data_IF_015133140799
#
_entry.id   IF_015133140799
#
_cell.length_a   1.000
_cell.length_b   1.000
_cell.length_c   1.000
_cell.angle_alpha   90.00
_cell.angle_beta   90.00
_cell.angle_gamma   90.00
#
_symmetry.space_group_name_H-M   'P 1'
#
loop_
_entity.id
_entity.type
_entity.pdbx_description
1 polymer ?
#
# COMPACT_ATOMS: atom_id res chain seq x y z
N UNK A 1 51.45 37.94 37.47
CA UNK A 1 50.94 38.09 35.88
C UNK A 1 50.87 36.68 35.48
N UNK A 2 52.08 35.60 35.58
CA UNK A 2 52.16 34.40 35.33
C UNK A 2 51.25 33.48 35.51
N UNK A 3 50.46 33.66 36.90
CA UNK A 3 49.41 32.73 37.17
C UNK A 3 48.24 33.22 36.35
N UNK A 4 47.70 34.46 36.27
CA UNK A 4 46.80 34.92 35.58
C UNK A 4 46.97 34.18 33.96
N UNK A 5 47.71 34.51 33.42
CA UNK A 5 47.98 33.87 31.83
C UNK A 5 48.12 32.02 31.93
N UNK A 6 48.37 31.64 33.24
CA UNK A 6 48.35 30.42 33.06
C UNK A 6 46.78 29.56 33.15
N UNK A 7 46.58 30.54 34.13
CA UNK A 7 44.58 29.91 34.27
C UNK A 7 43.91 30.38 33.20
N UNK A 8 44.59 32.11 32.53
CA UNK A 8 43.63 32.12 31.20
C UNK A 8 43.83 30.93 30.18
N UNK A 9 44.92 30.19 30.21
CA UNK A 9 45.33 29.40 29.31
C UNK A 9 44.28 28.02 29.62
N UNK A 10 44.73 27.73 30.74
CA UNK A 10 43.83 26.72 30.69
C UNK A 10 41.88 27.00 31.00
N UNK A 11 41.78 27.76 31.26
CA UNK A 11 40.09 28.28 30.95
C UNK A 11 40.12 28.12 29.17
N UNK A 12 40.82 28.47 28.44
CA UNK A 12 41.24 28.48 26.51
C UNK A 12 40.48 27.04 26.24
N UNK A 13 41.37 26.04 27.29
CA UNK A 13 41.74 24.64 26.93
C UNK A 13 40.66 24.23 27.50
N UNK A 14 39.97 24.43 28.51
CA UNK A 14 38.79 24.15 28.83
C UNK A 14 37.40 24.07 28.05
N UNK A 15 37.05 25.76 27.79
CA UNK A 15 36.22 26.48 26.88
C UNK A 15 36.09 25.31 25.25
N UNK A 16 37.21 25.40 24.91
CA UNK A 16 37.48 24.27 23.35
C UNK A 16 37.34 23.35 23.62
N UNK A 17 37.46 22.75 24.95
CA UNK A 17 37.17 21.08 24.92
C UNK A 17 36.06 20.91 24.53
N UNK A 18 35.14 22.01 25.71
CA UNK A 18 33.57 21.40 25.66
C UNK A 18 33.48 22.38 24.65
N UNK A 19 33.31 23.09 23.60
CA UNK A 19 33.02 23.09 22.43
C UNK A 19 33.01 22.02 21.28
N UNK A 20 33.78 21.83 21.73
CA UNK A 20 34.49 20.38 20.61
C UNK A 20 33.11 18.97 20.97
N UNK A 21 33.21 19.06 22.30
CA UNK A 21 32.11 17.84 22.45
C UNK A 21 30.80 18.43 22.15
N UNK A 22 30.26 19.67 22.13
CA UNK A 22 29.49 20.00 21.91
C UNK A 22 28.71 20.24 20.42
N UNK A 23 29.57 20.61 19.65
CA UNK A 23 29.91 20.46 18.40
C UNK A 23 29.62 18.64 17.79
N UNK A 24 30.37 18.26 18.22
CA UNK A 24 30.57 16.75 17.55
C UNK A 24 29.43 15.87 17.84
N UNK A 25 28.85 16.42 19.14
CA UNK A 25 27.53 15.46 19.40
C UNK A 25 26.28 16.55 18.66
N UNK A 26 26.54 17.66 18.55
CA UNK A 26 25.50 18.05 17.08
C UNK A 26 25.51 17.33 16.31
N UNK A 27 26.61 17.71 15.35
CA UNK A 27 27.34 16.74 14.32
C UNK A 27 26.10 15.15 13.71
N UNK A 28 27.08 14.51 15.23
CA UNK A 28 26.18 13.40 15.64
C UNK A 28 24.88 12.78 15.41
N UNK A 29 24.21 14.19 16.27
CA UNK A 29 23.07 13.70 16.55
C UNK A 29 22.12 14.24 14.93
N UNK A 30 23.01 15.32 13.77
CA UNK A 30 22.06 15.30 12.37
C UNK A 30 22.64 13.73 11.46
N UNK A 31 23.43 13.44 11.72
CA UNK A 31 23.63 12.40 11.32
C UNK A 31 23.12 11.34 11.96
N UNK A 32 22.54 10.93 12.73
CA UNK A 32 21.71 10.23 13.02
C UNK A 32 20.56 10.24 12.38
N UNK A 33 19.56 11.60 12.38
CA UNK A 33 18.79 11.77 11.84
C UNK A 33 18.49 11.33 10.58
N UNK A 34 19.61 11.56 9.77
CA UNK A 34 19.59 11.41 8.38
C UNK A 34 20.15 9.61 8.06
N UNK A 35 20.54 8.89 8.56
CA UNK A 35 20.84 7.42 8.52
C UNK A 35 19.55 7.10 8.84
N UNK A 36 18.19 7.65 9.95
CA UNK A 36 16.79 7.32 9.88
C UNK A 36 16.06 7.54 9.34
N UNK A 37 16.52 8.41 8.26
CA UNK A 37 15.88 9.06 7.35
C UNK A 37 16.06 8.02 6.41
N UNK A 38 17.61 7.97 5.90
CA UNK A 38 17.84 6.83 4.52
C UNK A 38 17.38 5.69 4.57
N UNK A 39 17.12 5.03 6.19
CA UNK A 39 16.83 3.29 6.35
C UNK A 39 15.58 3.41 6.15
N UNK A 40 14.29 4.68 6.71
CA UNK A 40 13.02 4.33 6.30
C UNK A 40 12.62 4.48 4.59
N UNK A 41 13.46 5.17 3.80
CA UNK A 41 12.96 5.02 2.60
C UNK A 41 13.45 3.88 2.26
N UNK A 42 15.03 3.61 2.58
CA UNK A 42 15.29 2.23 2.16
C UNK A 42 14.10 0.91 2.45
N UNK A 43 14.13 1.26 3.66
CA UNK A 43 12.67 0.22 4.26
C UNK A 43 11.86 0.26 3.09
N UNK A 44 10.76 1.10 2.95
CA UNK A 44 8.82 1.22 1.83
C UNK A 44 9.54 1.02 0.85
N UNK A 45 11.13 1.65 -0.05
CA UNK A 45 11.25 0.81 -1.21
C UNK A 45 11.62 -0.54 -1.20
N UNK A 46 12.07 -1.39 -0.24
CA UNK A 46 12.53 -2.64 -0.38
C UNK A 46 10.85 -3.35 -0.23
N UNK A 47 10.10 -3.08 1.09
CA UNK A 47 8.79 -3.28 0.90
C UNK A 47 8.02 -3.22 0.01
N UNK A 48 7.73 -2.24 -0.99
CA UNK A 48 7.45 -2.34 -2.36
C UNK A 48 7.82 -3.37 -3.08
N UNK A 49 9.62 -3.41 -3.04
CA UNK A 49 10.04 -4.68 -4.42
C UNK A 49 9.92 -5.82 -3.74
N UNK A 50 8.90 -5.72 -2.26
CA UNK A 50 9.06 -7.71 -2.46
C UNK A 50 7.65 -7.82 -2.96
N UNK A 51 7.04 -6.89 -2.40
CA UNK A 51 5.24 -7.25 -2.57
C UNK A 51 4.69 -7.11 -4.23
N UNK A 52 6.05 -5.98 -4.81
CA UNK A 52 5.67 -6.28 -6.42
C UNK A 52 6.22 -7.68 -6.93
N UNK A 53 7.11 -8.50 -5.88
CA UNK A 53 7.36 -9.71 -6.52
C UNK A 53 6.36 -10.76 -5.94
N UNK A 54 5.79 -10.76 -4.65
CA UNK A 54 4.77 -11.38 -4.54
C UNK A 54 3.54 -11.29 -5.54
N UNK A 55 3.32 -9.89 -5.96
CA UNK A 55 2.11 -10.03 -6.97
C UNK A 55 2.24 -10.57 -8.23
N UNK A 56 3.82 -10.65 -8.95
CA UNK A 56 4.17 -11.53 -9.80
C UNK A 56 4.08 -12.75 -9.91
N UNK A 57 4.47 -13.62 -8.67
CA UNK A 57 4.58 -15.02 -8.02
C UNK A 57 2.93 -15.42 -8.40
N UNK A 58 2.12 -14.38 -7.63
CA UNK A 58 0.29 -14.81 -8.01
C UNK A 58 -0.10 -14.33 -9.18
N UNK A 59 0.62 -13.99 -10.15
CA UNK A 59 0.57 -13.95 -11.78
C UNK A 59 -0.69 -12.78 -11.72
N UNK A 60 -0.88 -11.96 -10.77
CA UNK A 60 -1.64 -10.38 -11.33
C UNK A 60 -0.94 -9.61 -11.54
N UNK A 61 0.38 -9.53 -11.97
CA UNK A 61 1.32 -8.56 -12.23
C UNK A 61 2.30 -9.47 -13.16
N UNK A 62 2.95 -8.86 -14.36
CA UNK A 62 3.95 -9.05 -15.07
C UNK A 62 5.09 -8.42 -14.56
N UNK A 63 6.77 -9.51 -14.73
CA UNK A 63 7.20 -8.95 -14.90
C UNK A 63 8.18 -7.96 -14.91
N UNK A 64 7.46 -7.26 -15.99
CA UNK A 64 8.21 -6.27 -16.88
C UNK A 64 7.65 -5.23 -16.66
N UNK A 65 6.82 -5.05 -15.71
CA UNK A 65 5.96 -3.85 -15.01
C UNK A 65 6.82 -3.55 -13.63
N UNK A 66 6.95 -4.59 -13.03
CA UNK A 66 8.26 -4.29 -11.73
C UNK A 66 9.10 -2.77 -11.97
N UNK A 67 9.91 -2.97 -12.75
CA UNK A 67 10.82 -1.59 -12.59
C UNK A 67 10.22 -0.20 -12.62
N UNK A 68 9.01 -0.39 -13.52
CA UNK A 68 8.05 0.90 -13.74
C UNK A 68 7.31 1.11 -12.35
N UNK A 69 7.15 0.46 -11.73
CA UNK A 69 6.11 0.36 -10.30
C UNK A 69 7.22 0.99 -9.44
N UNK A 70 8.60 0.38 -9.42
CA UNK A 70 9.58 0.70 -8.22
C UNK A 70 10.07 2.13 -8.39
N UNK A 71 9.97 2.48 -9.68
CA UNK A 71 10.04 4.04 -10.19
C UNK A 71 9.55 4.77 -9.21
N UNK A 72 8.31 4.31 -8.87
CA UNK A 72 7.11 5.46 -8.46
C UNK A 72 8.07 5.98 -6.68
N UNK A 73 8.54 5.03 -5.99
CA UNK A 73 9.29 5.38 -4.75
C UNK A 73 10.23 5.83 -4.84
N UNK A 74 11.31 5.14 -6.01
CA UNK A 74 13.00 5.74 -6.02
C UNK A 74 12.59 7.57 -6.63
N UNK A 75 12.26 7.69 -7.59
CA UNK A 75 11.22 9.20 -8.22
C UNK A 75 11.32 9.96 -6.52
N UNK A 76 10.72 9.78 -6.03
CA UNK A 76 9.46 10.73 -4.88
C UNK A 76 10.87 11.52 -4.14
N UNK A 77 11.53 11.17 -3.64
CA UNK A 77 12.85 12.29 -3.35
C UNK A 77 13.74 12.62 -4.17
N UNK A 78 13.83 12.50 -5.55
CA UNK A 78 14.59 13.09 -6.52
C UNK A 78 13.39 14.15 -7.17
N UNK A 79 12.60 14.44 -6.96
CA UNK A 79 11.24 15.35 -7.57
C UNK A 79 10.30 16.38 -6.11
N UNK A 80 10.61 15.58 -5.09
CA UNK A 80 9.75 16.05 -3.70
C UNK A 80 11.09 16.27 -2.73
N UNK A 81 11.15 17.76 -1.10
CA UNK A 81 12.33 18.06 -0.79
C UNK A 81 12.27 16.69 0.21
N UNK A 82 13.35 16.69 0.59
CA UNK A 82 13.63 15.41 1.72
C UNK A 82 13.07 16.49 3.49
N UNK A 83 11.70 15.91 3.48
CA UNK A 83 11.33 16.04 4.82
C UNK A 83 10.71 15.09 5.38
N UNK A 84 10.27 14.90 6.74
CA UNK A 84 10.12 13.51 7.57
C UNK A 84 7.77 13.40 7.12
N UNK A 85 7.48 14.66 6.81
CA UNK A 85 6.59 14.98 6.19
C UNK A 85 6.43 14.46 5.07
N UNK A 86 6.82 14.51 4.07
CA UNK A 86 6.57 13.70 2.47
C UNK A 86 7.56 12.60 3.03
N UNK A 87 8.36 12.19 3.49
CA UNK A 87 8.56 10.57 3.64
C UNK A 87 7.10 9.81 4.49
N UNK A 88 6.92 10.00 5.19
CA UNK A 88 5.65 9.77 5.47
C UNK A 88 4.42 9.40 5.10
N UNK A 89 4.21 10.79 3.63
CA UNK A 89 3.57 10.43 2.75
C UNK A 89 4.02 9.37 1.56
N UNK A 90 5.08 9.39 1.60
CA UNK A 90 5.68 7.80 0.72
C UNK A 90 5.46 6.91 1.12
N UNK A 91 5.54 6.51 2.36
CA UNK A 91 5.33 5.24 3.45
C UNK A 91 3.49 5.43 2.98
N UNK A 92 2.53 6.17 3.52
CA UNK A 92 1.14 6.17 3.54
C UNK A 92 0.65 5.53 2.27
N UNK A 93 0.90 6.14 0.57
CA UNK A 93 0.87 6.41 -0.78
C UNK A 93 1.38 5.04 -0.68
N UNK A 94 2.51 4.03 -0.63
CA UNK A 94 3.01 2.56 -1.29
C UNK A 94 2.15 2.02 -0.29
N UNK A 95 2.10 1.89 1.25
CA UNK A 95 0.85 1.10 1.64
C UNK A 95 -0.22 1.14 0.97
N UNK A 96 -0.68 2.33 0.63
CA UNK A 96 -2.30 2.04 0.43
C UNK A 96 -2.37 1.41 -1.09
N UNK A 97 -1.39 1.73 -1.96
CA UNK A 97 -1.31 0.69 -2.91
C UNK A 97 -1.32 -0.64 -2.81
N UNK A 98 -0.32 -1.11 -1.76
CA UNK A 98 -0.09 -2.44 -1.84
C UNK A 98 -1.19 -3.07 -1.12
N UNK A 99 -1.77 -2.37 -0.06
CA UNK A 99 -3.17 -2.44 0.77
C UNK A 99 -4.36 -2.58 -0.28
N UNK A 100 -4.46 -1.74 -1.21
CA UNK A 100 -5.77 -2.10 -2.41
C UNK A 100 -5.54 -3.27 -3.17
N UNK A 101 -4.09 -2.87 -3.54
CA UNK A 101 -3.26 -4.63 -4.42
C UNK A 101 -4.43 -6.34 -4.07
N UNK A 102 -3.30 -5.71 -2.43
CA UNK A 102 -4.05 -7.10 -1.80
C UNK A 102 -5.41 -7.92 -1.59
N UNK A 103 -6.27 -6.66 -0.80
CA UNK A 103 -7.48 -6.31 -0.79
C UNK A 103 -8.43 -7.33 -1.98
N UNK A 104 -7.86 -6.68 -3.30
CA UNK A 104 -8.50 -6.94 -4.68
C UNK A 104 -7.74 -8.27 -4.93
N UNK A 105 -6.69 -8.60 -4.69
CA UNK A 105 -6.33 -9.93 -5.40
C UNK A 105 -7.24 -11.14 -3.76
N UNK A 106 -7.58 -10.87 -2.99
CA UNK A 106 -8.59 -11.58 -2.14
C UNK A 106 -9.54 -11.59 -2.67
N UNK A 107 -10.53 -10.88 -2.81
CA UNK A 107 -11.34 -10.51 -3.53
C UNK A 107 -11.68 -11.61 -4.61
N UNK A 108 -10.52 -11.56 -5.13
CA UNK A 108 -10.03 -11.93 -6.65
C UNK A 108 -10.39 -13.46 -6.63
N UNK A 109 -9.79 -14.42 -5.61
CA UNK A 109 -9.92 -15.81 -4.79
C UNK A 109 -11.32 -16.23 -5.14
N UNK A 110 -11.94 -15.36 -4.28
CA UNK A 110 -13.42 -15.33 -4.14
C UNK A 110 -14.38 -15.23 -5.41
N UNK A 111 -14.16 -14.41 -5.71
CA UNK A 111 -14.84 -14.42 -6.88
C UNK A 111 -14.17 -14.93 -8.51
N UNK A 112 -13.17 -15.03 -8.18
CA UNK A 112 -12.21 -15.86 -9.75
C UNK A 112 -12.32 -14.92 -10.35
N UNK A 113 -12.11 -13.51 -10.51
CA UNK A 113 -12.00 -12.18 -11.25
C UNK A 113 -10.55 -12.01 -11.58
N UNK A 114 -9.67 -13.26 -11.26
CA UNK A 114 -8.26 -12.56 -10.95
C UNK A 114 -7.65 -11.55 -12.39
N UNK A 115 -8.23 -12.25 -13.42
CA UNK A 115 -7.70 -11.70 -14.98
C UNK A 115 -8.21 -10.23 -15.30
N UNK A 116 -9.23 -9.92 -14.63
CA UNK A 116 -9.87 -8.06 -14.26
C UNK A 116 -8.63 -7.56 -13.61
N UNK A 117 -8.30 -7.94 -12.39
CA UNK A 117 -7.19 -7.42 -11.80
C UNK A 117 -6.10 -7.55 -12.12
N UNK A 118 -5.09 -8.14 -13.26
CA UNK A 118 -4.48 -8.56 -14.34
C UNK A 118 -4.41 -7.07 -15.21
N UNK A 119 -5.36 -7.56 -15.51
CA UNK A 119 -6.13 -6.12 -16.56
C UNK A 119 -5.99 -4.56 -16.15
N UNK A 120 -6.32 -4.29 -15.16
CA UNK A 120 -6.35 -2.92 -13.99
C UNK A 120 -5.11 -2.91 -13.93
N UNK A 121 -4.42 -3.74 -13.35
CA UNK A 121 -3.28 -3.38 -13.12
C UNK A 121 -1.91 -3.18 -14.42
N UNK A 122 -2.56 -4.07 -15.91
CA UNK A 122 -1.95 -3.32 -16.42
C UNK A 122 -2.29 -1.80 -17.07
N UNK A 123 -3.68 -1.51 -17.06
CA UNK A 123 -3.96 -0.21 -17.06
C UNK A 123 -3.07 1.21 -16.23
N UNK A 124 -3.33 0.46 -14.95
CA UNK A 124 -2.79 1.28 -13.92
C UNK A 124 -0.89 1.59 -14.34
N UNK A 125 -0.73 0.40 -14.54
CA UNK A 125 0.91 0.50 -14.63
C UNK A 125 1.26 1.56 -16.51
N UNK A 126 0.01 1.42 -17.31
CA UNK A 126 -0.04 1.68 -18.53
C UNK A 126 0.35 3.56 -18.48
N UNK A 127 -0.86 3.87 -17.55
CA UNK A 127 -0.70 5.37 -17.05
C UNK A 127 -0.08 6.36 -16.05
N UNK A 128 1.11 4.98 -15.64
CA UNK A 128 2.25 5.85 -14.82
C UNK A 128 3.44 6.72 -16.04
N UNK A 129 3.85 7.23 -15.39
CA UNK A 129 5.06 8.30 -16.56
C UNK A 129 5.80 7.71 -16.87
N UNK A 130 6.44 7.94 -18.54
CA UNK A 130 6.89 7.54 -18.50
C UNK A 130 8.76 8.45 -18.60
N UNK A 131 8.49 9.68 -18.46
CA UNK A 131 9.69 9.73 -18.14
C UNK A 131 9.91 10.43 -16.75
N UNK A 132 11.40 10.54 -16.48
CA UNK A 132 11.09 10.58 -14.72
C UNK A 132 10.75 12.46 -14.02
N UNK A 133 10.92 13.19 -14.91
CA UNK A 133 10.38 14.60 -15.18
C UNK A 133 8.61 14.80 -14.83
N UNK A 134 8.43 13.63 -15.45
CA UNK A 134 6.45 13.77 -15.14
C UNK A 134 6.17 13.18 -13.97
N UNK A 135 7.31 12.46 -12.92
CA UNK A 135 7.09 12.09 -11.41
C UNK A 135 7.07 13.70 -10.55
N UNK A 136 6.20 14.21 -11.00
CA UNK A 136 6.30 15.93 -10.46
C UNK A 136 5.43 15.65 -9.06
N UNK A 137 5.13 16.60 -8.19
CA UNK A 137 3.94 16.99 -7.18
C UNK A 137 2.77 16.90 -7.55
N UNK A 138 1.81 17.25 -8.47
CA UNK A 138 1.01 17.00 -9.13
C UNK A 138 0.08 15.25 -9.00
N UNK A 139 1.64 14.71 -9.79
CA UNK A 139 1.46 13.31 -9.96
C UNK A 139 1.51 12.41 -8.46
N UNK A 140 2.06 12.70 -7.46
CA UNK A 140 2.17 12.01 -6.79
C UNK A 140 0.81 11.95 -5.45
N UNK A 141 0.38 13.41 -5.37
CA UNK A 141 -0.56 14.23 -4.62
C UNK A 141 -2.22 14.38 -5.20
N UNK A 142 -2.17 14.04 -7.16
CA UNK A 142 -3.52 14.06 -7.08
C UNK A 142 -3.65 12.91 -8.29
N UNK A 143 -3.14 12.46 -8.76
CA UNK A 143 -2.88 11.62 -9.80
C UNK A 143 -2.94 10.10 -9.50
N UNK A 144 -1.79 10.09 -8.82
CA UNK A 144 -1.28 8.51 -8.37
C UNK A 144 -2.48 8.12 -7.20
N UNK A 145 -3.07 8.85 -6.10
CA UNK A 145 -4.01 8.62 -5.62
C UNK A 145 -5.33 8.51 -6.17
N UNK A 146 -5.79 9.05 -6.94
CA UNK A 146 -6.65 8.64 -8.06
C UNK A 146 -6.65 7.51 -8.94
N UNK A 147 -5.43 7.20 -9.17
CA UNK A 147 -5.04 5.97 -10.10
C UNK A 147 -5.42 4.22 -9.45
N UNK A 148 -4.77 4.75 -7.75
CA UNK A 148 -4.92 3.69 -6.70
C UNK A 148 -6.06 3.45 -6.43
N UNK A 149 -7.18 4.47 -6.41
CA UNK A 149 -8.75 4.20 -5.99
C UNK A 149 -9.27 3.65 -7.08
N UNK A 150 -9.02 3.57 -8.45
CA UNK A 150 -9.54 3.17 -9.46
C UNK A 150 -9.47 1.62 -9.50
N UNK A 151 -8.14 1.05 -8.94
CA UNK A 151 -7.90 -0.36 -8.85
C UNK A 151 -9.16 -0.75 -7.67
N UNK A 152 -9.66 0.02 -6.99
CA UNK A 152 -10.54 -0.98 -5.86
C UNK A 152 -12.02 -0.78 -6.77
N UNK A 153 -12.88 -2.52 -6.63
CA UNK A 153 -13.54 -2.92 -6.75
C UNK A 153 -14.72 -2.79 -5.46
N UNK A 154 -16.31 -2.47 -6.59
CA UNK A 154 -17.59 -2.75 -5.80
C UNK A 154 -16.77 -3.63 -4.11
N UNK A 155 -17.35 -2.93 -2.71
CA UNK A 155 -17.37 -4.68 -2.11
C UNK A 155 -18.38 -5.32 -2.44
N UNK A 156 -17.77 -6.77 -2.20
CA UNK A 156 -18.68 -7.76 -2.32
C UNK A 156 -19.87 -7.39 -0.93
N UNK A 157 -20.98 -6.91 -1.43
CA UNK A 157 -22.20 -7.04 -0.69
C UNK A 157 -22.41 -8.51 -0.12
N UNK A 158 -21.80 -8.65 0.82
CA UNK A 158 -23.00 -10.20 1.26
C UNK A 158 -24.18 -9.78 1.54
N UNK A 159 -24.99 -9.61 0.74
CA UNK A 159 -26.59 -9.50 0.71
C UNK A 159 -26.57 -11.03 1.49
N UNK A 160 -26.95 -11.09 2.63
CA UNK A 160 -27.45 -12.35 3.22
C UNK A 160 -28.95 -12.99 1.97
N UNK A 161 -28.30 -14.66 1.63
CA UNK A 161 -29.23 -14.74 1.13
C UNK A 161 -30.82 -15.11 1.82
N UNK A 162 -31.41 -14.33 1.59
CA UNK A 162 -32.84 -14.63 1.94
C UNK A 162 -33.49 -15.60 1.03
N UNK A 163 -33.32 -16.96 0.85
CA UNK A 163 -34.06 -17.61 0.46
C UNK A 163 -35.25 -17.64 1.41
N UNK A 164 -36.13 -16.61 0.65
CA UNK A 164 -37.62 -16.90 1.03
C UNK A 164 -37.82 -18.58 0.88
N UNK A 165 -37.59 -19.33 2.17
CA UNK A 165 -38.66 -20.32 2.27
C UNK A 165 -40.03 -20.14 2.29
N UNK A 166 -40.88 -20.65 1.37
CA UNK A 166 -42.20 -20.85 1.36
C UNK A 166 -42.21 -21.75 2.01
N UNK A 167 -42.83 -21.45 3.57
CA UNK A 167 -43.09 -22.10 4.72
C UNK A 167 -44.18 -23.05 4.10
N UNK A 168 -44.18 -24.44 4.50
CA UNK A 168 -44.80 -25.61 4.84
C UNK A 168 -46.15 -25.14 5.90
N UNK A 169 -47.63 -24.99 5.18
CA UNK A 169 -48.66 -25.40 5.77
C UNK A 169 -49.12 -26.44 6.12
N UNK A 170 -49.28 -26.62 7.23
CA UNK A 170 -49.17 -28.29 7.67
C UNK A 170 -50.75 -28.91 7.58
N UNK A 171 -50.83 -30.24 7.55
CA UNK A 171 -51.69 -31.33 7.37
C UNK A 171 -52.96 -30.96 7.85
N UNK A 172 -54.09 -30.91 7.55
CA UNK A 172 -55.34 -31.87 8.26
C UNK A 172 -56.19 -32.40 7.39
N UNK A 173 -56.68 -33.24 8.54
CA UNK A 173 -56.95 -34.48 8.24
C UNK A 173 -58.65 -35.35 7.22
N UNK A 174 -57.80 -36.32 6.62
CA UNK A 174 -58.64 -37.24 6.65
C UNK A 174 -60.21 -37.46 5.89
N UNK A 175 -60.34 -37.79 4.65
CA UNK A 175 -61.31 -38.82 4.10
C UNK A 175 -61.05 -39.68 2.64
N UNK A 176 -61.38 -40.69 3.19
CA UNK A 176 -61.35 -42.43 2.70
C UNK A 176 -61.70 -42.15 1.14
N UNK A 177 -61.84 -43.38 0.31
CA UNK A 177 -62.28 -43.72 -1.15
C UNK A 177 -61.84 -43.26 -2.11
N UNK A 178 -61.45 -43.73 -3.68
CA UNK A 178 -61.15 -44.96 -3.39
C UNK A 178 -61.43 -45.46 -4.85
N UNK A 179 -60.53 -46.45 -5.51
CA UNK A 179 -60.68 -47.63 -6.88
C UNK A 179 -60.34 -46.60 -7.66
N UNK A 180 -59.15 -47.87 -8.35
CA UNK A 180 -58.66 -48.38 -9.49
C UNK A 180 -59.39 -48.12 -10.90
N UNK A 181 -59.31 -47.96 -12.21
CA UNK A 181 -59.13 -48.42 -13.53
C UNK A 181 -60.12 -47.49 -14.53
N UNK A 182 -59.37 -47.64 -16.06
CA UNK A 182 -59.76 -47.72 -17.40
C UNK A 182 -60.84 -46.99 -18.17
N UNK A 183 -60.11 -46.52 -18.98
CA UNK A 183 -60.64 -46.56 -20.20
C UNK A 183 -62.45 -47.01 -20.71
N UNK A 184 -62.69 -46.52 -21.35
CA UNK A 184 -63.62 -46.35 -22.69
C UNK A 184 -64.03 -45.30 -23.64
N UNK A 185 -64.38 -45.69 -24.94
CA UNK A 185 -64.70 -44.57 -26.06
C UNK A 185 -66.10 -44.65 -26.30
N UNK A 186 -66.60 -43.58 -26.58
CA UNK A 186 -68.02 -43.07 -27.08
C UNK A 186 -68.37 -42.46 -27.95
#
# INVERSE_FOLDING_TARGET
MTYVVFFAILLLITLLGTYLVIENNRRNAREAEKKLFNNRVAEVTNNLKVKLNYFCEAHVLRPKYIPRLQVIASNFFVVQPHSDENLLYLEGIVESFISTVNSELTKSFVTGERDKLADQLSLFVAELPYAGIEYNHAFYYEILPSLIKTLESPDISNEPDIIEKEDDKEQDDSQSHSFTQQLNVG
#
